data_IF_539861448185
#
_entry.id   IF_539861448185
#
_cell.length_a   1.000
_cell.length_b   1.000
_cell.length_c   1.000
_cell.angle_alpha   90.00
_cell.angle_beta   90.00
_cell.angle_gamma   90.00
#
_symmetry.space_group_name_H-M   'P 1'
#
loop_
_entity.id
_entity.type
_entity.pdbx_description
1 polymer ?
#
# COMPACT_ATOMS: atom_id res chain seq x y z
N UNK A 1 -6.90 20.80 11.56
CA UNK A 1 -7.09 19.99 10.80
C UNK A 1 -5.78 19.47 10.69
N UNK A 2 -5.23 18.04 10.77
CA UNK A 2 -3.88 17.23 11.28
C UNK A 2 -4.12 16.93 9.06
N UNK A 3 -2.79 16.58 8.63
CA UNK A 3 -2.55 15.81 7.34
C UNK A 3 -1.19 15.28 7.84
N UNK A 4 -1.06 14.10 7.28
CA UNK A 4 -0.31 13.06 6.86
C UNK A 4 0.30 12.59 5.73
N UNK A 5 1.20 12.58 4.79
CA UNK A 5 1.60 11.88 3.78
C UNK A 5 2.63 10.86 4.74
N UNK A 6 2.49 9.71 4.49
CA UNK A 6 2.75 8.18 4.83
C UNK A 6 3.68 7.86 4.05
N UNK A 7 4.80 7.26 4.06
CA UNK A 7 6.04 7.03 2.79
C UNK A 7 6.46 5.36 3.39
N UNK A 8 6.97 4.42 2.75
CA UNK A 8 7.29 3.33 2.94
C UNK A 8 9.23 4.07 2.62
N UNK A 9 9.41 4.16 3.41
CA UNK A 9 11.19 3.69 3.93
C UNK A 9 11.86 2.63 3.04
N UNK A 10 11.69 1.88 1.92
CA UNK A 10 11.92 0.63 1.35
C UNK A 10 13.90 0.58 1.41
N UNK A 11 14.62 1.36 1.47
CA UNK A 11 15.70 1.31 1.48
C UNK A 11 16.09 1.03 3.28
N UNK A 12 15.26 1.00 4.29
CA UNK A 12 15.47 0.70 5.65
C UNK A 12 15.38 -0.17 5.92
N UNK A 13 15.32 -1.28 5.24
CA UNK A 13 14.77 -2.73 5.00
C UNK A 13 15.82 -3.40 4.17
N UNK A 14 16.25 -4.66 5.01
CA UNK A 14 16.53 -5.79 4.26
C UNK A 14 15.94 -6.79 3.44
N UNK A 15 15.92 -7.39 2.13
CA UNK A 15 15.32 -8.44 2.03
C UNK A 15 15.79 -9.64 1.31
N UNK A 16 14.73 -10.62 1.29
CA UNK A 16 15.09 -12.10 1.12
C UNK A 16 15.37 -12.02 -0.25
N UNK A 17 15.94 -13.00 -0.65
CA UNK A 17 16.18 -13.69 -2.30
C UNK A 17 14.84 -13.88 -2.68
N UNK A 18 13.69 -14.64 -2.39
CA UNK A 18 12.23 -14.67 -2.31
C UNK A 18 11.81 -13.28 -2.55
N UNK A 19 12.23 -12.28 -1.75
CA UNK A 19 11.25 -10.50 -1.44
C UNK A 19 11.94 -9.67 -2.89
N UNK A 20 13.27 -10.44 -3.06
CA UNK A 20 14.13 -9.49 -3.94
C UNK A 20 13.71 -9.55 -6.07
N UNK A 21 13.17 -10.95 -5.78
CA UNK A 21 12.64 -11.61 -7.16
C UNK A 21 11.41 -10.73 -7.34
N UNK A 22 10.15 -10.51 -6.23
CA UNK A 22 9.30 -10.38 -6.71
C UNK A 22 8.86 -8.43 -6.50
N UNK A 23 10.13 -8.02 -6.10
CA UNK A 23 10.11 -6.43 -5.64
C UNK A 23 10.78 -6.02 -7.34
N UNK A 24 11.37 -7.10 -8.09
CA UNK A 24 11.82 -6.32 -9.84
C UNK A 24 10.55 -5.61 -10.28
N UNK A 25 9.69 -5.51 -10.39
CA UNK A 25 8.51 -4.70 -11.31
C UNK A 25 8.58 -3.29 -10.42
N UNK A 26 9.23 -3.29 -9.05
CA UNK A 26 8.86 -1.95 -8.39
C UNK A 26 10.31 -1.10 -8.37
N UNK A 27 11.37 -1.88 -8.16
CA UNK A 27 12.70 -1.78 -8.13
C UNK A 27 13.81 -1.86 -9.05
N UNK A 28 13.39 -2.69 -10.12
CA UNK A 28 14.47 -3.64 -10.63
C UNK A 28 15.45 -4.44 -10.74
N UNK A 29 16.26 -4.51 -11.34
CA UNK A 29 17.28 -5.71 -10.43
C UNK A 29 18.05 -5.37 -8.81
N UNK A 30 18.12 -6.46 -8.52
CA UNK A 30 18.85 -6.08 -6.84
C UNK A 30 20.51 -5.45 -7.07
N UNK A 31 20.80 -4.88 -8.37
CA UNK A 31 22.25 -5.20 -8.30
C UNK A 31 22.38 -3.23 -8.66
N UNK A 32 20.61 -3.00 -9.00
CA UNK A 32 20.45 -1.57 -9.16
C UNK A 32 19.93 -0.65 -8.42
N UNK A 33 19.60 -1.65 -7.11
CA UNK A 33 18.86 -0.75 -6.08
C UNK A 33 19.45 0.24 -5.28
N UNK A 34 21.17 0.72 -5.56
CA UNK A 34 21.56 1.47 -5.14
C UNK A 34 20.98 3.09 -5.74
N UNK A 35 20.42 3.06 -6.94
CA UNK A 35 19.58 4.11 -7.69
C UNK A 35 18.17 4.18 -7.47
N UNK A 36 17.55 2.84 -7.37
CA UNK A 36 16.26 2.57 -7.65
C UNK A 36 15.46 2.37 -6.75
N UNK A 37 16.23 1.76 -5.67
CA UNK A 37 15.35 2.12 -4.23
C UNK A 37 14.70 2.90 -3.56
N UNK A 38 14.32 3.80 -3.33
CA UNK A 38 13.50 4.69 -3.47
C UNK A 38 12.32 4.61 -2.32
N UNK A 39 11.81 5.97 -1.24
CA UNK A 39 11.05 6.05 -0.49
C UNK A 39 9.38 5.81 -1.72
N UNK A 40 8.34 5.20 -1.04
CA UNK A 40 7.05 5.28 -1.71
C UNK A 40 5.83 5.89 -1.14
N UNK A 41 5.06 6.21 -1.81
CA UNK A 41 4.41 6.71 -1.16
C UNK A 41 3.32 5.53 -1.10
N UNK A 42 2.68 5.52 0.58
CA UNK A 42 1.63 4.60 0.71
C UNK A 42 0.41 5.28 1.05
N UNK A 43 -0.09 6.84 1.55
CA UNK A 43 -1.29 7.28 1.55
C UNK A 43 -1.23 8.48 1.78
N UNK A 44 -1.84 9.17 1.82
CA UNK A 44 -1.99 10.59 1.85
C UNK A 44 -3.78 10.48 3.10
N UNK A 45 -3.03 11.03 4.13
CA UNK A 45 -4.39 10.42 5.48
C UNK A 45 -4.52 12.25 6.02
N UNK A 46 -5.94 12.53 6.34
CA UNK A 46 -5.87 13.64 7.31
C UNK A 46 -6.77 12.83 8.55
N UNK A 47 -7.10 14.16 9.21
CA UNK A 47 -8.10 13.88 10.78
C UNK A 47 -8.30 15.05 11.27
N UNK A 48 -9.25 15.33 11.63
CA UNK A 48 -9.56 16.69 12.62
C UNK A 48 -9.67 16.18 14.24
N UNK A 49 -8.68 16.87 14.74
CA UNK A 49 -8.13 16.80 15.92
C UNK A 49 -8.98 18.00 16.78
N UNK A 50 -9.86 17.01 17.82
CA UNK A 50 -10.75 18.30 18.33
C UNK A 50 -9.66 19.08 19.68
N UNK A 51 -10.08 20.20 20.03
CA UNK A 51 -9.54 20.78 20.87
C UNK A 51 -9.07 19.66 22.03
N UNK A 52 -8.09 19.84 22.47
CA UNK A 52 -7.32 19.23 23.79
C UNK A 52 -6.27 20.60 24.90
N UNK A 53 -5.91 19.49 25.78
CA UNK A 53 -4.78 20.56 26.37
C UNK A 53 -3.57 19.41 26.57
N UNK A 54 -2.56 19.94 26.84
CA UNK A 54 -1.48 18.70 26.67
C UNK A 54 -1.13 17.77 25.67
N UNK A 55 -1.96 16.59 25.52
CA UNK A 55 -2.24 15.01 25.10
C UNK A 55 -3.52 14.82 24.26
N UNK A 56 -3.74 14.29 23.00
CA UNK A 56 -4.92 13.59 22.91
C UNK A 56 -4.42 12.27 21.79
N UNK A 57 -5.93 11.58 21.77
CA UNK A 57 -5.14 11.16 21.02
C UNK A 57 -6.64 11.44 19.92
N UNK A 58 -5.98 10.51 18.42
CA UNK A 58 -6.73 10.99 17.01
C UNK A 58 -6.96 9.91 16.47
N UNK A 59 -8.27 9.27 16.00
CA UNK A 59 -7.90 8.19 14.40
C UNK A 59 -7.79 8.63 13.36
N UNK A 60 -6.49 8.60 12.90
CA UNK A 60 -5.88 8.71 11.61
C UNK A 60 -6.25 7.31 10.73
N UNK A 61 -7.63 7.91 9.46
CA UNK A 61 -7.74 6.57 8.69
C UNK A 61 -7.01 6.75 7.40
N UNK A 62 -6.38 5.58 7.63
CA UNK A 62 -5.32 5.44 6.16
C UNK A 62 -5.97 4.29 5.43
N UNK A 63 -6.35 4.91 3.66
CA UNK A 63 -6.73 3.91 2.96
C UNK A 63 -5.77 3.07 3.04
N UNK A 64 -6.61 1.69 3.22
CA UNK A 64 -5.50 0.73 1.95
C UNK A 64 -6.08 0.00 0.95
N UNK A 65 -5.38 -0.35 -0.19
CA UNK A 65 -6.04 -1.76 -1.22
C UNK A 65 -5.00 -2.49 -1.53
N UNK A 66 -5.70 -3.37 -2.01
CA UNK A 66 -5.12 -4.91 -2.71
C UNK A 66 -5.05 -5.04 -4.19
N UNK A 67 -5.40 -3.64 -4.77
CA UNK A 67 -4.61 -3.57 -5.96
C UNK A 67 -3.30 -3.21 -6.41
N UNK A 68 -3.45 -4.56 -7.10
CA UNK A 68 -1.82 -4.60 -7.29
C UNK A 68 -0.99 -3.87 -8.71
N UNK A 69 -1.94 -2.68 -9.46
CA UNK A 69 -1.52 -1.75 -9.70
C UNK A 69 -0.91 -0.56 -9.04
N UNK A 70 -0.94 -0.75 -7.56
CA UNK A 70 -0.91 0.48 -6.66
C UNK A 70 0.83 -0.17 -6.85
N UNK A 71 1.68 0.99 -6.50
CA UNK A 71 3.03 0.42 -5.98
C UNK A 71 3.43 -0.14 -4.41
N UNK A 72 2.41 0.78 -3.65
CA UNK A 72 2.60 0.35 -2.55
C UNK A 72 1.87 -0.82 -1.93
N UNK A 73 0.90 -1.57 -2.72
CA UNK A 73 0.32 -2.92 -2.57
C UNK A 73 1.07 -3.84 -3.07
N UNK A 74 1.86 -4.12 -4.54
CA UNK A 74 2.88 -4.59 -5.05
C UNK A 74 3.99 -4.82 -3.64
N UNK A 75 4.34 -3.85 -3.50
CA UNK A 75 5.54 -3.61 -2.32
C UNK A 75 5.36 -4.66 -1.01
N UNK A 76 3.37 -4.18 -0.71
CA UNK A 76 3.73 -5.17 0.04
C UNK A 76 3.21 -6.96 0.03
N UNK A 77 2.27 -7.26 -1.52
CA UNK A 77 2.59 -8.52 -2.01
C UNK A 77 3.71 -9.05 -1.85
N UNK A 78 4.80 -8.46 -2.12
CA UNK A 78 6.59 -8.60 -2.66
C UNK A 78 7.09 -9.67 -1.08
N UNK A 79 6.64 -8.73 0.34
CA UNK A 79 7.35 -9.10 1.29
C UNK A 79 6.37 -10.06 1.94
N UNK A 80 7.26 -11.18 2.55
CA UNK A 80 6.76 -12.50 3.65
C UNK A 80 6.75 -12.35 4.55
N UNK A 81 7.75 -11.16 5.36
CA UNK A 81 7.67 -11.32 6.64
C UNK A 81 8.64 -10.03 7.69
N UNK A 82 8.61 -9.73 8.52
CA UNK A 82 9.39 -8.60 9.36
C UNK A 82 8.90 -7.61 9.53
N UNK A 83 9.74 -6.67 9.11
CA UNK A 83 8.66 -5.14 9.70
C UNK A 83 9.00 -3.99 8.25
N UNK A 84 8.13 -3.38 8.01
CA UNK A 84 7.91 -2.43 7.20
C UNK A 84 8.40 -0.75 7.47
N UNK A 85 9.32 -0.04 7.47
CA UNK A 85 9.83 1.14 7.87
C UNK A 85 8.84 2.27 7.45
N UNK A 86 7.69 2.96 7.91
CA UNK A 86 7.00 3.42 7.76
C UNK A 86 7.66 5.25 8.28
N UNK A 87 7.07 6.20 7.29
CA UNK A 87 7.69 7.64 7.78
C UNK A 87 6.18 8.01 8.10
N UNK A 88 5.45 8.78 8.60
CA UNK A 88 4.68 10.03 8.82
C UNK A 88 5.14 11.60 8.58
N UNK A 89 4.74 12.45 7.63
CA UNK A 89 5.20 13.59 7.35
C UNK A 89 4.32 14.41 7.73
N UNK A 90 3.96 15.08 8.74
CA UNK A 90 2.78 16.20 9.33
C UNK A 90 2.60 16.94 8.92
N UNK A 91 1.45 18.04 8.29
CA UNK A 91 1.44 19.11 7.80
C UNK A 91 -0.34 19.62 8.50
N UNK A 92 -0.78 20.86 8.20
CA UNK A 92 -1.56 21.14 8.81
C UNK A 92 -1.16 22.43 9.59
N UNK A 93 -2.72 22.54 10.60
CA UNK A 93 -2.49 24.29 11.07
C UNK A 93 -3.37 23.82 12.16
N UNK A 94 -2.61 23.98 13.51
CA UNK A 94 -2.79 24.67 14.93
C UNK A 94 -3.33 26.05 15.13
N UNK A 95 -4.62 25.57 15.74
CA UNK A 95 -5.47 26.71 16.15
C UNK A 95 -5.10 26.89 17.43
N UNK A 96 -4.73 27.66 18.81
CA UNK A 96 -4.19 27.79 20.33
C UNK A 96 -4.66 28.99 20.98
N UNK A 97 -5.20 29.11 22.16
CA UNK A 97 -4.42 30.37 22.92
C UNK A 97 -3.55 30.74 23.28
N UNK A 98 -3.45 32.00 22.86
CA UNK A 98 -1.92 32.17 24.16
C UNK A 98 -2.13 32.75 25.20
N UNK A 99 -1.38 33.02 26.24
CA UNK A 99 -1.39 33.56 27.72
C UNK A 99 -3.03 34.57 28.29
N UNK A 100 -2.84 35.34 26.90
CA UNK A 100 -4.00 36.40 27.46
C UNK A 100 -4.83 36.43 26.16
N UNK A 101 -5.63 35.16 26.25
CA UNK A 101 -6.74 34.15 25.26
C UNK A 101 -6.61 34.74 24.15
N UNK A 102 -5.93 35.14 23.87
CA UNK A 102 -6.01 35.35 21.89
C UNK A 102 -5.67 34.48 21.04
N UNK A 103 -6.51 34.39 20.10
CA UNK A 103 -6.79 32.98 18.95
C UNK A 103 -5.39 33.11 18.47
N UNK A 104 -4.40 32.45 18.52
CA UNK A 104 -3.22 32.39 17.69
C UNK A 104 -3.56 31.24 16.57
N UNK A 105 -2.77 31.36 15.13
CA UNK A 105 -2.40 30.16 14.09
C UNK A 105 -1.27 30.18 14.06
N UNK A 106 -0.85 28.73 13.97
CA UNK A 106 0.70 28.07 13.65
C UNK A 106 0.65 26.63 12.28
N UNK A 107 1.30 27.27 11.47
CA UNK A 107 1.76 25.74 10.47
C UNK A 107 2.22 25.05 11.61
N UNK A 108 2.18 23.49 11.42
CA UNK A 108 3.06 22.20 11.65
C UNK A 108 3.92 22.38 10.97
N UNK A 109 5.30 22.53 11.73
CA UNK A 109 6.30 22.39 11.02
C UNK A 109 6.92 20.77 10.36
N UNK A 110 7.87 21.47 9.86
CA UNK A 110 7.76 20.43 8.07
C UNK A 110 8.73 19.19 9.02
N UNK A 111 9.30 19.35 10.12
CA UNK A 111 10.28 18.51 11.15
C UNK A 111 9.21 17.56 11.81
N UNK A 112 8.22 18.00 12.05
CA UNK A 112 7.10 17.26 12.66
C UNK A 112 6.78 16.44 11.95
N UNK A 113 7.54 14.52 12.55
CA UNK A 113 7.75 13.53 11.31
C UNK A 113 7.54 12.47 12.80
N UNK A 114 6.78 11.48 12.29
CA UNK A 114 6.95 9.86 12.76
C UNK A 114 7.36 8.74 12.03
N UNK A 115 8.33 8.05 12.78
CA UNK A 115 8.57 6.84 12.04
C UNK A 115 8.23 5.67 13.22
N UNK A 116 7.39 4.60 12.54
CA UNK A 116 7.21 3.36 12.53
C UNK A 116 7.26 1.88 11.96
N UNK A 117 8.08 0.77 12.64
CA UNK A 117 8.08 -0.04 11.89
C UNK A 117 6.96 -1.16 12.01
N UNK A 118 6.14 -1.50 10.82
CA UNK A 118 5.36 -1.61 11.10
C UNK A 118 5.32 -3.63 11.01
N UNK A 119 4.93 -4.61 11.90
CA UNK A 119 5.09 -5.46 11.51
C UNK A 119 4.39 -6.20 10.13
N UNK A 120 4.90 -6.82 9.47
CA UNK A 120 4.13 -7.52 8.21
C UNK A 120 2.67 -8.52 8.23
N UNK A 121 2.91 -9.06 9.93
CA UNK A 121 1.52 -9.42 10.19
C UNK A 121 0.48 -8.33 10.47
N UNK A 122 0.66 -7.32 10.98
CA UNK A 122 -0.53 -6.34 11.02
C UNK A 122 -1.02 -6.13 9.54
N UNK A 123 -0.57 -6.09 8.67
CA UNK A 123 -1.02 -5.86 7.00
C UNK A 123 -1.60 -7.27 6.49
N UNK A 124 -0.56 -8.23 6.55
CA UNK A 124 -1.50 -9.39 6.37
C UNK A 124 -3.06 -9.65 6.83
N UNK A 125 -3.14 -9.68 8.43
CA UNK A 125 -4.42 -9.44 9.40
C UNK A 125 -5.39 -8.63 9.01
N UNK A 126 -5.13 -7.43 8.51
CA UNK A 126 -5.62 -6.34 8.24
C UNK A 126 -6.28 -6.58 6.51
N UNK A 127 -5.64 -7.17 5.40
CA UNK A 127 -5.76 -7.73 4.40
C UNK A 127 -6.80 -9.08 4.16
N UNK A 128 -6.08 -10.00 5.19
CA UNK A 128 -7.33 -11.11 5.27
C UNK A 128 -8.68 -10.87 5.85
N UNK A 129 -8.88 -10.04 6.95
CA UNK A 129 -10.16 -9.02 7.23
C UNK A 129 -10.75 -8.53 6.46
N UNK A 130 -10.11 -8.06 5.28
CA UNK A 130 -11.14 -7.36 4.30
C UNK A 130 -11.43 -7.94 2.78
N UNK A 131 -10.04 -8.61 2.35
CA UNK A 131 -10.50 -9.25 1.49
C UNK A 131 -9.55 -11.11 1.48
N UNK A 132 -11.00 -11.68 2.28
CA UNK A 132 -10.32 -12.94 2.26
C UNK A 132 -10.45 -14.16 0.95
N UNK A 133 -9.52 -14.39 0.47
CA UNK A 133 -9.52 -15.64 -0.53
C UNK A 133 -9.51 -15.29 -1.61
N UNK A 134 -9.51 -13.23 -1.82
CA UNK A 134 -9.72 -13.33 -3.35
C UNK A 134 -8.75 -11.87 -3.84
N UNK A 135 -8.33 -12.12 -5.20
CA UNK A 135 -7.87 -11.82 -5.96
C UNK A 135 -8.04 -10.57 -6.37
N UNK A 136 -7.88 -9.30 -6.58
CA UNK A 136 -8.71 -8.45 -7.37
C UNK A 136 -7.50 -7.94 -8.80
N UNK A 137 -8.03 -7.49 -10.53
CA UNK A 137 -7.11 -7.76 -11.07
C UNK A 137 -8.36 -6.79 -11.82
N UNK A 138 -7.50 -5.95 -12.68
CA UNK A 138 -7.80 -4.61 -12.94
C UNK A 138 -7.43 -5.25 -14.68
N UNK A 139 -8.16 -5.08 -15.69
CA UNK A 139 -8.58 -5.79 -17.03
C UNK A 139 -9.06 -4.44 -17.71
N UNK A 140 -7.78 -4.30 -19.32
CA UNK A 140 -8.37 -3.10 -19.69
C UNK A 140 -9.78 -3.89 -20.38
N UNK A 141 -10.78 -3.17 -21.23
CA UNK A 141 -11.73 -3.63 -21.41
C UNK A 141 -11.86 -4.47 -22.71
N UNK A 142 -11.09 -4.05 -23.60
CA UNK A 142 -10.54 -4.92 -24.90
C UNK A 142 -10.16 -6.20 -24.23
N UNK A 143 -9.26 -6.34 -23.34
CA UNK A 143 -8.53 -7.97 -22.87
C UNK A 143 -10.22 -8.72 -21.96
N UNK A 144 -10.90 -8.26 -21.30
CA UNK A 144 -11.43 -8.43 -20.61
C UNK A 144 -12.65 -9.00 -21.89
N UNK A 145 -13.52 -8.36 -22.56
CA UNK A 145 -14.30 -8.53 -23.87
C UNK A 145 -13.68 -10.31 -24.39
N UNK A 146 -12.34 -10.03 -24.84
CA UNK A 146 -11.76 -11.39 -25.45
C UNK A 146 -11.70 -12.54 -24.30
N UNK A 147 -11.72 -12.33 -23.14
CA UNK A 147 -11.52 -13.20 -21.87
C UNK A 147 -12.84 -13.83 -21.51
N UNK A 148 -14.22 -13.05 -21.85
CA UNK A 148 -15.39 -13.06 -21.67
C UNK A 148 -15.72 -14.18 -22.97
N UNK A 149 -15.48 -13.87 -24.23
CA UNK A 149 -15.62 -14.88 -24.86
C UNK A 149 -15.13 -15.95 -24.80
N UNK A 150 -13.78 -15.83 -24.46
CA UNK A 150 -13.20 -17.15 -24.23
C UNK A 150 -13.93 -18.56 -23.59
N UNK A 151 -14.61 -17.69 -22.37
CA UNK A 151 -15.40 -18.06 -21.00
C UNK A 151 -16.83 -18.61 -22.05
N UNK A 152 -17.39 -17.76 -22.45
CA UNK A 152 -18.26 -18.11 -23.51
C UNK A 152 -18.35 -20.05 -24.71
N UNK A 153 -17.32 -19.59 -24.96
CA UNK A 153 -17.53 -20.66 -26.13
C UNK A 153 -17.03 -21.86 -25.74
N UNK A 154 -16.10 -21.71 -24.53
CA UNK A 154 -16.01 -22.63 -23.90
C UNK A 154 -16.76 -23.22 -22.93
N UNK A 155 -17.66 -22.92 -22.12
CA UNK A 155 -18.99 -23.11 -21.37
C UNK A 155 -19.00 -22.80 -20.03
N UNK A 156 -17.88 -22.41 -19.65
CA UNK A 156 -17.22 -22.14 -18.48
C UNK A 156 -18.05 -21.55 -17.18
N UNK A 157 -18.54 -22.19 -16.47
CA UNK A 157 -19.83 -20.99 -15.05
C UNK A 157 -18.92 -19.96 -14.57
N UNK A 158 -17.79 -20.34 -14.45
CA UNK A 158 -16.97 -19.05 -13.19
C UNK A 158 -15.88 -19.11 -14.50
N UNK A 159 -14.95 -17.95 -13.62
CA UNK A 159 -13.86 -17.13 -14.42
C UNK A 159 -12.66 -18.08 -13.96
N UNK A 160 -12.59 -18.82 -12.64
CA UNK A 160 -11.50 -19.59 -12.57
C UNK A 160 -11.46 -20.71 -13.16
N UNK A 161 -12.38 -21.19 -13.99
CA UNK A 161 -12.45 -22.50 -14.74
C UNK A 161 -12.11 -22.30 -16.33
N UNK A 162 -12.22 -21.07 -16.38
CA UNK A 162 -11.25 -20.04 -17.40
C UNK A 162 -10.48 -20.09 -17.09
N UNK A 163 -9.80 -19.03 -16.03
CA UNK A 163 -8.00 -18.94 -15.98
C UNK A 163 -7.38 -19.85 -16.00
N UNK A 164 -7.86 -21.02 -14.73
CA UNK A 164 -7.44 -22.66 -15.24
C UNK A 164 -6.97 -23.24 -16.58
N UNK A 165 -7.73 -23.11 -17.56
CA UNK A 165 -8.02 -23.68 -18.55
C UNK A 165 -6.65 -22.81 -19.32
N UNK A 166 -6.64 -21.33 -19.18
CA UNK A 166 -5.64 -20.28 -20.23
C UNK A 166 -4.29 -20.73 -19.35
N UNK A 167 -3.94 -20.96 -17.74
CA UNK A 167 -2.23 -21.19 -17.40
C UNK A 167 -2.34 -22.66 -17.39
N UNK A 168 -3.24 -23.86 -17.65
CA UNK A 168 -2.76 -25.09 -18.05
C UNK A 168 -2.13 -25.39 -19.57
N UNK A 169 -2.60 -24.28 -20.21
CA UNK A 169 -2.16 -24.50 -21.36
C UNK A 169 -0.81 -23.79 -21.61
N UNK A 170 -0.43 -23.23 -21.35
CA UNK A 170 1.03 -22.62 -20.81
C UNK A 170 2.05 -23.45 -20.26
N UNK A 171 1.52 -24.72 -19.63
CA UNK A 171 2.24 -25.25 -18.82
C UNK A 171 2.38 -26.47 -20.01
N UNK A 172 1.51 -26.71 -20.98
CA UNK A 172 1.38 -28.18 -21.79
C UNK A 172 2.36 -27.93 -23.17
N UNK A 173 3.03 -26.20 -23.19
CA UNK A 173 3.35 -26.23 -24.51
C UNK A 173 5.32 -26.00 -24.11
N UNK A 174 5.46 -26.17 -23.00
CA UNK A 174 7.06 -26.15 -22.49
C UNK A 174 7.21 -27.80 -22.14
N UNK A 175 7.31 -28.43 -22.55
CA UNK A 175 6.96 -30.13 -22.76
C UNK A 175 7.63 -30.50 -24.07
#
# INVERSE_FOLDING_TARGET
>A
MLHAQIQIQSAQRAYMASEKEKLRELFGRPEDWGQTLRNRLLAHANCVVPGFADRTEAVLVVPCTFDLNVAATKYFYALEDGEVPLLFLFSGTVFYSDPDGRLQIQQISWEKEAAWRMPMGVWREMMDRHYPNTAFMWLERDVFDRLYEFKRHHGFATWEQAMERLLARQNGEQQ
#
